data_IF_670229321325
#
_entry.id   IF_670229321325
#
_cell.length_a   1.000
_cell.length_b   1.000
_cell.length_c   1.000
_cell.angle_alpha   90.00
_cell.angle_beta   90.00
_cell.angle_gamma   90.00
#
_symmetry.space_group_name_H-M   'P 1'
#
loop_
_entity.id
_entity.type
_entity.pdbx_description
1 polymer ?
#
# COMPACT_ATOMS: atom_id res chain seq x y z
N UNK A 1 13.97 -5.20 -7.28
CA UNK A 1 13.00 -4.37 -8.44
C UNK A 1 12.77 -3.29 -7.95
N UNK A 2 12.62 -2.26 -8.22
CA UNK A 2 11.25 -0.93 -7.57
C UNK A 2 10.30 -1.51 -8.08
N UNK A 3 9.09 -1.26 -6.92
CA UNK A 3 7.78 -1.17 -7.12
C UNK A 3 7.46 -0.13 -6.39
N UNK A 4 6.26 0.23 -7.10
CA UNK A 4 5.27 1.13 -6.81
C UNK A 4 4.27 0.42 -5.85
N UNK A 5 3.98 0.67 -4.61
CA UNK A 5 2.82 0.02 -3.87
C UNK A 5 1.56 1.38 -3.93
N UNK A 6 0.50 1.27 -4.05
CA UNK A 6 -0.51 2.10 -4.14
C UNK A 6 -1.58 1.52 -3.03
N UNK A 7 -2.01 2.28 -1.62
CA UNK A 7 -2.65 1.95 -0.55
C UNK A 7 -3.84 3.04 -0.97
N UNK A 8 -5.20 2.28 -0.80
CA UNK A 8 -6.36 3.25 -0.82
C UNK A 8 -7.29 2.64 0.37
N UNK A 9 -7.57 3.30 1.31
CA UNK A 9 -8.20 3.14 2.28
C UNK A 9 -9.86 4.31 1.97
N UNK A 10 -11.16 3.51 2.49
CA UNK A 10 -12.23 4.05 2.27
C UNK A 10 -13.40 3.97 4.08
N UNK A 11 -13.67 5.16 4.25
CA UNK A 11 -14.33 4.52 6.01
C UNK A 11 -13.39 4.54 7.00
N UNK A 12 -12.36 5.63 6.89
CA UNK A 12 -11.72 4.98 8.11
C UNK A 12 -11.77 5.58 9.48
N UNK A 13 -11.22 4.82 10.61
CA UNK A 13 -11.38 5.84 11.66
C UNK A 13 -10.45 6.09 12.33
N UNK A 14 -9.18 6.89 13.07
CA UNK A 14 -8.17 6.60 13.19
C UNK A 14 -8.22 7.97 14.65
N UNK A 15 -7.30 7.40 15.97
CA UNK A 15 -7.64 8.17 16.81
C UNK A 15 -9.15 9.24 16.59
N UNK A 16 -10.18 8.39 17.09
CA UNK A 16 -11.71 8.76 17.21
C UNK A 16 -11.88 10.11 15.85
N UNK A 17 -11.34 10.16 15.34
CA UNK A 17 -10.95 10.87 13.76
C UNK A 17 -11.68 10.29 12.72
N UNK A 18 -12.61 10.66 12.04
CA UNK A 18 -13.39 9.96 11.09
C UNK A 18 -12.44 10.56 9.45
N UNK A 19 -12.24 9.59 8.57
CA UNK A 19 -11.60 10.01 7.51
C UNK A 19 -12.39 9.56 6.32
N UNK A 20 -12.95 10.27 5.56
CA UNK A 20 -13.52 9.65 4.08
C UNK A 20 -12.74 8.29 3.26
N UNK A 21 -11.61 9.02 3.08
CA UNK A 21 -10.40 8.54 1.84
C UNK A 21 -9.10 8.65 2.15
N UNK A 22 -8.24 7.52 2.56
CA UNK A 22 -6.86 7.96 2.47
C UNK A 22 -6.47 7.12 1.73
N UNK A 23 -5.14 7.86 0.51
CA UNK A 23 -4.37 7.35 -0.38
C UNK A 23 -2.96 7.37 0.21
N UNK A 24 -1.93 5.96 0.41
CA UNK A 24 -0.35 5.68 0.94
C UNK A 24 0.29 5.52 -0.36
N UNK A 25 0.99 6.14 -1.21
CA UNK A 25 1.98 5.66 -1.81
C UNK A 25 3.24 5.93 -1.44
N UNK A 26 3.79 4.71 -1.92
CA UNK A 26 5.48 4.59 -1.46
C UNK A 26 6.19 3.77 -3.07
N UNK A 27 7.41 3.89 -2.96
CA UNK A 27 8.33 3.16 -3.50
C UNK A 27 9.20 2.18 -2.55
N UNK A 28 9.79 0.79 -3.00
CA UNK A 28 10.49 0.03 -2.40
C UNK A 28 11.40 -0.61 -2.78
N UNK A 29 12.30 -1.12 -2.74
CA UNK A 29 13.57 -1.75 -3.41
C UNK A 29 13.22 -3.59 -2.63
N UNK A 30 12.62 -4.33 -3.95
CA UNK A 30 11.95 -5.65 -2.76
C UNK A 30 12.08 -6.88 -4.30
N UNK A 31 12.86 -8.40 -3.77
CA UNK A 31 12.48 -9.33 -4.21
C UNK A 31 11.08 -9.94 -5.17
N UNK A 32 10.89 -10.39 -6.35
CA UNK A 32 9.77 -11.00 -6.44
C UNK A 32 8.82 -12.02 -5.47
N UNK A 33 9.67 -12.25 -4.81
CA UNK A 33 9.28 -13.29 -3.85
C UNK A 33 8.60 -12.38 -2.85
N UNK A 34 9.19 -11.68 -2.37
CA UNK A 34 8.27 -10.50 -1.32
C UNK A 34 7.58 -9.85 -1.59
N UNK A 35 7.39 -9.63 -2.75
CA UNK A 35 5.86 -9.39 -3.64
C UNK A 35 4.74 -10.04 -3.25
N UNK A 36 5.11 -10.95 -3.52
CA UNK A 36 3.86 -12.34 -3.72
C UNK A 36 3.16 -12.51 -1.77
N UNK A 37 4.63 -12.32 -1.17
CA UNK A 37 4.57 -12.93 0.20
C UNK A 37 3.94 -11.39 0.50
N UNK A 38 4.16 -9.76 0.53
CA UNK A 38 2.95 -9.00 1.24
C UNK A 38 1.46 -9.10 0.57
N UNK A 39 1.43 -9.39 -1.05
CA UNK A 39 0.34 -9.79 -1.67
C UNK A 39 -0.76 -10.32 -0.75
N UNK A 40 -0.01 -11.45 -0.47
CA UNK A 40 -0.83 -12.36 0.34
C UNK A 40 -1.50 -12.31 1.91
N UNK A 41 -0.37 -11.46 2.05
CA UNK A 41 -0.95 -10.79 3.60
C UNK A 41 -1.54 -10.25 3.37
N UNK A 42 -1.80 -9.05 2.39
CA UNK A 42 -2.63 -8.07 2.45
C UNK A 42 -4.19 -8.86 2.20
N UNK A 43 -4.32 -9.53 1.10
CA UNK A 43 -5.41 -10.12 0.57
C UNK A 43 -6.11 -11.10 2.46
N UNK A 44 -5.19 -11.77 2.66
CA UNK A 44 -5.85 -12.82 4.26
C UNK A 44 -6.43 -12.02 5.12
N UNK A 45 -6.31 -10.66 5.42
CA UNK A 45 -6.12 -10.20 6.65
C UNK A 45 -6.56 -8.02 6.38
N UNK A 46 -8.07 -8.38 6.77
CA UNK A 46 -8.91 -7.06 7.47
C UNK A 46 -7.87 -6.66 8.72
N UNK A 47 -7.42 -7.33 9.53
CA UNK A 47 -6.68 -6.94 10.72
C UNK A 47 -4.98 -6.67 10.53
N UNK A 48 -4.55 -7.00 9.44
CA UNK A 48 -2.95 -6.61 9.28
C UNK A 48 -2.83 -4.84 9.55
N UNK A 49 -3.54 -4.31 8.33
CA UNK A 49 -3.95 -2.56 8.61
C UNK A 49 -3.83 -2.03 10.39
N UNK A 50 -5.01 -2.68 10.73
CA UNK A 50 -4.90 -2.45 12.05
C UNK A 50 -3.93 -2.52 13.46
N UNK A 51 -3.42 -3.99 12.79
CA UNK A 51 -2.52 -3.73 13.58
C UNK A 51 -0.90 -3.35 13.49
N UNK A 52 -0.77 -2.82 11.78
CA UNK A 52 0.53 -1.71 12.08
C UNK A 52 0.29 -0.52 11.98
N UNK A 53 -0.57 -0.18 11.56
CA UNK A 53 -0.71 1.41 11.61
C UNK A 53 -1.69 1.73 13.29
N UNK A 54 -0.74 2.49 14.25
CA UNK A 54 -0.85 2.80 15.71
C UNK A 54 -2.32 3.81 15.45
N UNK A 55 -3.17 3.41 16.10
CA UNK A 55 -4.49 4.35 16.03
C UNK A 55 -5.93 4.15 14.98
N UNK A 56 -5.36 3.65 14.25
CA UNK A 56 -6.05 2.95 13.39
C UNK A 56 -7.57 2.08 14.00
N UNK A 57 -8.84 2.55 14.31
CA UNK A 57 -9.63 1.58 15.09
C UNK A 57 -10.56 0.70 13.99
N UNK A 58 -10.99 1.40 12.60
CA UNK A 58 -11.95 1.37 11.22
C UNK A 58 -11.40 1.23 10.45
N UNK A 59 -11.17 0.60 9.24
CA UNK A 59 -11.31 0.85 7.60
C UNK A 59 -12.55 -0.06 7.40
N UNK A 60 -13.34 0.28 6.32
CA UNK A 60 -14.49 0.22 5.88
C UNK A 60 -14.01 -1.09 4.36
N UNK A 61 -13.51 -0.20 3.16
CA UNK A 61 -12.80 -0.85 2.06
C UNK A 61 -11.49 -0.69 2.01
N UNK A 62 -10.43 -1.79 1.62
CA UNK A 62 -9.00 -1.25 1.36
C UNK A 62 -8.37 -1.73 0.04
N UNK A 63 -8.28 -1.25 -0.53
CA UNK A 63 -7.00 -1.70 -1.94
C UNK A 63 -6.00 -1.54 -1.76
N UNK A 64 -4.85 -2.50 -2.20
CA UNK A 64 -3.61 -2.48 -2.56
C UNK A 64 -3.53 -2.85 -4.09
N UNK A 65 -3.00 -1.91 -4.86
CA UNK A 65 -2.11 -1.59 -6.04
C UNK A 65 -0.67 -2.36 -6.00
N UNK A 66 -0.06 -2.95 -6.55
CA UNK A 66 1.25 -3.07 -6.78
C UNK A 66 1.66 -2.91 -8.44
N UNK A 67 2.59 -1.96 -8.31
CA UNK A 67 3.19 -1.69 -9.52
C UNK A 67 4.64 -1.46 -9.76
N UNK A 68 5.36 -2.90 -11.25
CA UNK A 68 6.57 -2.86 -11.31
C UNK A 68 7.76 -1.32 -11.79
N UNK A 69 7.96 -0.86 -11.33
CA UNK A 69 8.74 0.34 -11.95
C UNK A 69 9.87 0.08 -13.00
N UNK A 70 9.62 -0.29 -14.27
CA UNK A 70 11.14 -0.36 -15.15
C UNK A 70 11.65 0.84 -14.95
N UNK A 71 13.05 -0.14 -14.76
CA UNK A 71 14.10 1.12 -15.12
C UNK A 71 15.02 1.49 -16.22
N UNK A 72 13.71 1.83 -17.21
CA UNK A 72 13.63 3.19 -18.36
C UNK A 72 14.16 4.45 -18.10
N UNK A 73 15.54 4.46 -17.75
CA UNK A 73 16.08 5.64 -17.48
C UNK A 73 16.64 5.30 -19.45
N UNK A 74 15.74 5.87 -20.50
CA UNK A 74 16.25 6.12 -21.51
C UNK A 74 16.22 7.87 -21.68
N UNK A 75 17.81 7.89 -21.52
CA UNK A 75 17.86 9.30 -21.83
C UNK A 75 17.18 10.06 -22.88
N UNK A 76 16.75 11.11 -22.46
CA UNK A 76 16.60 12.25 -24.03
C UNK A 76 17.12 13.24 -22.72
N UNK A 77 18.33 13.57 -23.07
CA UNK A 77 19.03 14.81 -23.38
C UNK A 77 19.24 15.53 -24.86
N UNK A 78 18.52 15.84 -25.46
CA UNK A 78 18.63 16.46 -26.40
C UNK A 78 18.98 17.83 -26.10
#
# INVERSE_FOLDING_TARGET
MRVKFTLTMDDLTVDDLHYDSVVIDWITEVEQQEVLDLSQKWITSQNFLTRRMIGLQRVGESSLTIEPMDETISSDYE
#
